data_IF_021909116566
#
_entry.id   IF_021909116566
#
_cell.length_a   1.000
_cell.length_b   1.000
_cell.length_c   1.000
_cell.angle_alpha   90.00
_cell.angle_beta   90.00
_cell.angle_gamma   90.00
#
_symmetry.space_group_name_H-M   'P 1'
#
loop_
_entity.id
_entity.type
_entity.pdbx_description
1 polymer ?
#
# COMPACT_ATOMS: atom_id res chain seq x y z
N UNK A 1 -2.28 7.61 12.00
CA UNK A 1 -2.52 6.25 10.99
C UNK A 1 -2.73 6.44 9.46
N UNK A 2 -2.47 5.76 8.92
CA UNK A 2 -2.71 5.64 7.32
C UNK A 2 -2.97 4.43 6.31
N UNK A 3 -4.30 4.64 5.71
CA UNK A 3 -5.33 3.64 4.94
C UNK A 3 -4.98 4.11 3.59
N UNK A 4 -4.02 3.34 2.97
CA UNK A 4 -4.50 3.12 1.65
C UNK A 4 -5.34 2.59 1.12
N UNK A 5 -6.40 2.90 0.35
CA UNK A 5 -7.27 2.28 -0.26
C UNK A 5 -7.10 1.77 -1.62
N UNK A 6 -7.01 0.79 -1.90
CA UNK A 6 -6.43 -0.22 -2.93
C UNK A 6 -8.19 -0.08 -4.04
N UNK A 7 -7.70 -1.13 -5.30
CA UNK A 7 -8.65 -1.30 -6.25
C UNK A 7 -9.27 -2.64 -5.69
N UNK A 8 -10.64 -3.03 -5.87
CA UNK A 8 -11.06 -4.96 -5.80
C UNK A 8 -11.41 -4.60 -4.03
N UNK A 9 -11.49 -3.94 -3.22
CA UNK A 9 -12.06 -3.83 -1.92
C UNK A 9 -10.83 -4.44 -1.16
N UNK A 10 -9.35 -4.39 -1.69
CA UNK A 10 -8.41 -4.35 -1.35
C UNK A 10 -7.89 -3.08 -0.37
N UNK A 11 -7.25 -2.75 0.67
CA UNK A 11 -6.50 -1.78 1.53
C UNK A 11 -5.12 -2.27 2.47
N UNK A 12 -3.89 -1.48 2.20
CA UNK A 12 -2.70 -1.54 3.29
C UNK A 12 -3.11 -0.24 4.15
N UNK A 13 -3.34 -0.79 5.59
CA UNK A 13 -3.03 -0.02 6.76
C UNK A 13 -1.96 0.35 7.73
N UNK A 14 -1.40 1.30 7.85
CA UNK A 14 -0.07 1.38 8.59
C UNK A 14 -0.31 2.05 9.71
N UNK A 15 -0.28 1.79 11.10
CA UNK A 15 -0.89 2.61 12.37
C UNK A 15 0.57 3.12 13.44
N UNK A 16 1.49 2.71 12.58
CA UNK A 16 3.06 3.60 13.76
C UNK A 16 3.31 1.83 13.59
N UNK A 17 3.46 1.32 14.01
CA UNK A 17 3.82 -0.45 14.51
C UNK A 17 4.38 -1.51 13.96
N UNK A 18 2.47 -1.45 12.95
CA UNK A 18 2.29 -2.73 12.35
C UNK A 18 2.06 -2.11 10.30
N UNK A 19 2.21 -2.93 9.14
CA UNK A 19 1.57 -2.59 8.52
C UNK A 19 0.64 -3.95 7.59
N UNK A 20 -0.54 -3.61 7.54
CA UNK A 20 -1.46 -4.95 7.67
C UNK A 20 -2.26 -4.69 6.41
N UNK A 21 -2.58 -5.80 5.51
CA UNK A 21 -3.31 -6.02 4.17
C UNK A 21 -4.27 -6.63 4.40
N UNK A 22 -5.49 -5.92 4.05
CA UNK A 22 -6.70 -6.36 3.98
C UNK A 22 -7.53 -6.64 2.82
N UNK A 23 -8.11 -7.58 2.27
CA UNK A 23 -8.63 -7.56 1.40
C UNK A 23 -10.75 -7.74 1.55
N UNK A 24 -11.59 -7.81 0.55
CA UNK A 24 -12.68 -7.97 0.54
C UNK A 24 -13.55 -6.56 1.60
N UNK A 25 -13.24 -5.63 1.38
CA UNK A 25 -13.56 -4.40 1.98
C UNK A 25 -12.83 -4.54 3.16
N UNK A 26 -12.14 -4.97 4.26
CA UNK A 26 -11.56 -4.89 5.72
C UNK A 26 -11.86 -6.18 6.41
N UNK A 27 -12.39 -7.29 5.48
CA UNK A 27 -13.70 -8.53 5.83
C UNK A 27 -12.18 -9.42 6.21
N UNK A 28 -11.57 -9.49 5.58
CA UNK A 28 -10.55 -10.66 5.70
C UNK A 28 -8.90 -9.88 5.51
N UNK A 29 -8.04 -10.11 6.99
CA UNK A 29 -6.67 -9.96 7.06
C UNK A 29 -5.90 -10.49 6.30
N UNK A 30 -5.62 -10.21 5.59
CA UNK A 30 -4.66 -11.08 4.30
C UNK A 30 -2.78 -11.28 4.89
N UNK A 31 -2.80 -10.46 5.50
CA UNK A 31 -1.46 -10.43 6.10
C UNK A 31 -0.75 -8.96 7.45
N UNK A 32 -0.07 -9.50 8.09
CA UNK A 32 0.13 -8.38 8.67
C UNK A 32 1.76 -8.77 9.35
N UNK A 33 2.71 -7.52 9.20
CA UNK A 33 4.00 -7.39 9.62
C UNK A 33 4.71 -6.15 10.60
N UNK A 34 5.13 -6.50 11.61
CA UNK A 34 5.70 -5.29 12.49
C UNK A 34 6.56 -4.22 11.33
N UNK A 35 6.55 -3.44 11.53
CA UNK A 35 7.29 -2.04 10.13
C UNK A 35 8.27 -2.39 10.34
N UNK A 36 9.28 -2.82 11.96
CA UNK A 36 10.30 -2.86 12.06
C UNK A 36 11.15 -4.28 10.54
N UNK A 37 10.23 -4.79 10.40
CA UNK A 37 10.88 -5.31 9.53
C UNK A 37 10.88 -5.25 7.69
N UNK A 38 10.45 -3.74 7.53
CA UNK A 38 10.22 -2.96 6.48
C UNK A 38 11.41 -2.98 6.18
N UNK A 39 11.80 -2.93 4.37
CA UNK A 39 12.99 -3.34 3.88
C UNK A 39 13.06 -2.23 2.69
N UNK A 40 11.96 -2.39 1.90
CA UNK A 40 11.76 -1.50 0.51
C UNK A 40 10.38 -1.48 0.13
N UNK A 41 10.01 -0.47 -0.28
CA UNK A 41 8.80 0.03 -1.32
C UNK A 41 8.66 0.00 -2.80
N UNK A 42 8.36 -0.80 -3.85
CA UNK A 42 8.23 -0.38 -4.97
C UNK A 42 6.87 0.04 -5.22
N UNK A 43 6.94 0.88 -5.98
CA UNK A 43 6.03 2.13 -6.98
C UNK A 43 5.99 1.65 -8.25
N UNK A 44 5.03 0.93 -9.27
CA UNK A 44 5.13 1.07 -10.33
C UNK A 44 3.61 2.14 -10.55
N UNK A 45 4.14 3.13 -11.68
CA UNK A 45 2.59 3.80 -12.01
C UNK A 45 2.61 3.05 -13.52
N UNK A 46 1.34 2.95 -13.60
CA UNK A 46 0.69 2.01 -14.97
C UNK A 46 -0.63 3.24 -15.62
N UNK A 47 -0.32 4.41 -16.46
CA UNK A 47 -0.65 5.60 -16.66
C UNK A 47 -1.91 4.87 -17.51
N UNK A 48 -3.26 5.64 -17.18
CA UNK A 48 -4.25 5.74 -17.71
C UNK A 48 -4.37 5.37 -19.70
N UNK A 49 -5.43 4.64 -19.70
CA UNK A 49 -5.41 4.47 -21.14
C UNK A 49 -7.02 5.41 -21.91
N UNK A 50 -7.02 6.10 -23.46
CA UNK A 50 -8.51 5.98 -23.41
C UNK A 50 -9.48 5.39 -23.44
N UNK A 51 -10.28 5.79 -22.15
CA UNK A 51 -11.35 5.24 -21.11
C UNK A 51 -11.34 4.19 -19.89
N UNK A 52 -10.06 4.50 -19.78
CA UNK A 52 -9.34 3.44 -18.25
C UNK A 52 -8.56 4.38 -17.74
N UNK A 53 -9.55 4.51 -16.36
CA UNK A 53 -8.47 5.39 -15.33
C UNK A 53 -6.82 4.55 -14.74
N UNK A 54 -5.70 5.40 -15.05
CA UNK A 54 -4.57 4.97 -14.54
C UNK A 54 -4.56 4.16 -13.37
N UNK A 55 -3.46 3.97 -12.75
CA UNK A 55 -3.77 3.18 -11.23
C UNK A 55 -1.54 3.10 -10.46
N UNK A 56 -1.36 2.85 -9.88
CA UNK A 56 -0.03 3.03 -9.08
C UNK A 56 -0.51 1.22 -9.00
N UNK A 57 0.67 0.26 -9.35
CA UNK A 57 0.63 -1.32 -8.76
C UNK A 57 1.92 -0.85 -7.92
N UNK A 58 1.55 -1.31 -6.22
CA UNK A 58 2.87 -0.86 -5.25
C UNK A 58 2.90 -2.12 -4.96
N UNK A 59 4.01 -2.53 -4.29
CA UNK A 59 4.75 -3.94 -3.68
C UNK A 59 5.38 -3.15 -2.44
N UNK A 60 5.22 -3.25 -1.25
CA UNK A 60 5.81 -3.38 0.04
C UNK A 60 6.59 -4.46 0.69
N UNK A 61 7.53 -4.44 0.51
CA UNK A 61 8.53 -5.53 1.43
C UNK A 61 8.77 -5.06 3.06
N UNK A 62 8.65 -6.33 3.28
CA UNK A 62 8.65 -6.74 5.27
C UNK A 62 9.35 -8.18 5.30
N UNK A 63 8.51 -8.41 6.46
CA UNK A 63 8.72 -9.92 6.59
C UNK A 63 7.54 -11.24 5.92
N UNK A 64 7.15 -9.99 4.97
CA UNK A 64 5.93 -10.95 4.32
C UNK A 64 5.89 -10.04 3.19
N UNK A 65 6.10 -10.43 1.45
CA UNK A 65 5.59 -9.54 0.61
C UNK A 65 3.84 -8.86 0.67
N UNK A 66 3.40 -7.44 0.56
CA UNK A 66 2.40 -7.25 0.13
C UNK A 66 1.91 -6.03 -1.28
N UNK A 67 1.37 -6.50 -2.20
CA UNK A 67 1.39 -6.01 -3.22
C UNK A 67 -0.17 -5.42 -3.21
N UNK A 68 -0.46 -4.32 -3.76
CA UNK A 68 -1.87 -3.38 -3.74
C UNK A 68 -1.40 -2.36 -5.63
N UNK A 69 -2.63 -2.70 -6.11
CA UNK A 69 -2.85 -1.64 -7.30
C UNK A 69 -3.61 -0.72 -6.46
N UNK A 70 -3.61 0.89 -6.52
CA UNK A 70 -4.33 1.91 -5.68
C UNK A 70 -5.15 2.72 -7.53
N UNK A 71 -6.31 2.95 -7.27
CA UNK A 71 -6.19 4.42 -8.39
C UNK A 71 -5.02 5.99 -8.15
N UNK A 72 -4.85 6.39 -9.67
CA UNK A 72 -4.53 7.34 -9.65
C UNK A 72 -5.00 8.56 -8.63
N UNK A 73 -6.23 8.76 -8.31
CA UNK A 73 -6.61 9.73 -7.57
C UNK A 73 -5.76 9.56 -5.56
N UNK A 74 -5.26 8.41 -5.37
CA UNK A 74 -4.96 7.95 -4.36
C UNK A 74 -3.24 7.94 -3.93
N UNK A 75 -3.13 9.05 -5.10
CA UNK A 75 -1.60 9.07 -4.84
C UNK A 75 -0.75 9.98 -4.07
N UNK A 76 -1.53 10.90 -3.27
CA UNK A 76 -1.58 11.38 -1.96
C UNK A 76 -1.21 10.83 -0.93
N UNK A 77 -2.28 9.66 -0.69
CA UNK A 77 -2.27 8.95 0.52
C UNK A 77 -0.71 7.57 -0.35
N UNK A 78 -0.87 7.27 -1.48
CA UNK A 78 0.46 6.17 -1.24
C UNK A 78 1.74 7.28 -0.79
N UNK A 79 2.21 8.56 -1.43
CA UNK A 79 2.65 9.28 -1.62
C UNK A 79 3.12 9.23 0.48
N UNK A 80 2.04 9.76 1.17
CA UNK A 80 2.04 9.63 2.82
C UNK A 80 2.49 8.14 3.29
N UNK A 81 2.03 7.24 2.72
CA UNK A 81 2.29 5.69 2.89
C UNK A 81 3.81 5.56 2.88
N UNK A 82 4.19 6.09 1.73
CA UNK A 82 5.88 5.84 1.34
C UNK A 82 6.69 6.42 2.28
N UNK A 83 6.21 8.01 2.56
CA UNK A 83 7.38 8.52 3.10
C UNK A 83 7.29 8.19 4.88
N UNK A 84 6.00 7.57 5.25
CA UNK A 84 6.01 6.98 6.95
C UNK A 84 6.80 5.71 6.66
N UNK A 85 6.66 4.81 6.11
CA UNK A 85 7.44 3.59 5.82
C UNK A 85 9.31 3.73 5.69
N UNK A 86 9.54 4.63 4.98
CA UNK A 86 11.15 5.18 4.26
C UNK A 86 11.91 5.69 5.62
N UNK A 87 10.75 6.72 6.83
CA UNK A 87 11.16 7.50 7.85
C UNK A 87 11.49 6.25 8.64
N UNK A 88 11.17 5.26 8.99
CA UNK A 88 11.22 3.92 9.71
C UNK A 88 12.65 3.36 9.70
N UNK A 89 13.56 3.34 8.24
CA UNK A 89 14.38 2.89 7.85
C UNK A 89 15.88 3.73 8.55
N UNK A 90 15.20 5.25 8.54
CA UNK A 90 16.59 6.10 9.32
C UNK A 90 16.64 6.55 10.82
#
# INVERSE_FOLDING_TARGET
>A
MIELKGLNGESVVYDGATVAKFRHNGLDEAARNPVSTFREVQVKHKPGKRGKEGRYDVMVVLASFMSISVPETAKGTLDELVAALEATRG
#
